data_IF_311487967350
#
_entry.id   IF_311487967350
#
_cell.length_a   1.000
_cell.length_b   1.000
_cell.length_c   1.000
_cell.angle_alpha   90.00
_cell.angle_beta   90.00
_cell.angle_gamma   90.00
#
_symmetry.space_group_name_H-M   'P 1'
#
loop_
_entity.id
_entity.type
_entity.pdbx_description
1 polymer ?
#
# COMPACT_ATOMS: atom_id res chain seq x y z
N UNK A 1 -10.61 -26.41 -6.80
CA UNK A 1 -9.28 -26.30 -6.97
C UNK A 1 -8.78 -24.60 -7.36
N UNK A 2 -8.20 -23.62 -6.49
CA UNK A 2 -7.66 -22.17 -6.69
C UNK A 2 -6.99 -22.87 -8.51
N UNK A 3 -7.52 -22.04 -9.16
CA UNK A 3 -6.87 -21.71 -10.64
C UNK A 3 -5.98 -21.34 -10.56
N UNK A 4 -4.57 -22.15 -11.33
CA UNK A 4 -3.08 -21.83 -11.31
C UNK A 4 -2.76 -21.04 -12.63
N UNK A 5 -3.70 -20.09 -12.91
CA UNK A 5 -3.75 -18.96 -14.19
C UNK A 5 -3.16 -18.06 -13.53
N UNK A 6 -1.92 -17.54 -14.36
CA UNK A 6 -1.55 -16.15 -14.29
C UNK A 6 -1.95 -15.00 -13.92
N UNK A 7 -1.59 -13.79 -13.62
CA UNK A 7 -2.03 -12.57 -13.09
C UNK A 7 -2.83 -12.09 -13.95
N UNK A 8 -2.20 -11.85 -15.10
CA UNK A 8 -3.18 -11.04 -16.34
C UNK A 8 -4.28 -11.98 -16.88
N UNK A 9 -3.38 -13.23 -17.05
CA UNK A 9 -5.51 -14.14 -17.27
C UNK A 9 -6.37 -14.17 -16.29
N UNK A 10 -6.28 -13.27 -15.22
CA UNK A 10 -7.19 -13.69 -13.93
C UNK A 10 -8.14 -12.25 -13.91
N UNK A 11 -7.62 -11.14 -14.83
CA UNK A 11 -8.26 -9.78 -14.50
C UNK A 11 -9.45 -10.14 -15.33
N UNK A 12 -9.96 -10.27 -16.37
CA UNK A 12 -11.23 -10.71 -16.99
C UNK A 12 -12.29 -11.11 -16.31
N UNK A 13 -12.18 -12.10 -15.08
CA UNK A 13 -12.80 -12.59 -14.01
C UNK A 13 -12.74 -11.41 -13.39
N UNK A 14 -12.93 -10.30 -12.70
CA UNK A 14 -12.96 -9.97 -11.67
C UNK A 14 -14.08 -8.30 -12.50
N UNK A 15 -15.16 -8.17 -11.95
CA UNK A 15 -16.25 -6.69 -12.36
C UNK A 15 -15.56 -5.64 -11.37
N UNK A 16 -14.35 -5.95 -9.98
CA UNK A 16 -13.81 -4.60 -9.77
C UNK A 16 -12.84 -4.00 -9.85
N UNK A 17 -12.83 -3.06 -10.26
CA UNK A 17 -11.73 -2.19 -11.12
C UNK A 17 -10.37 -2.22 -10.55
N UNK A 18 -10.50 -1.97 -9.15
CA UNK A 18 -9.23 -1.83 -8.16
C UNK A 18 -8.38 -3.34 -8.66
N UNK A 19 -9.34 -4.17 -8.48
CA UNK A 19 -8.68 -5.24 -8.43
C UNK A 19 -8.02 -6.29 -9.86
N UNK A 20 -8.66 -5.20 -11.09
CA UNK A 20 -8.19 -5.75 -12.57
C UNK A 20 -6.86 -4.71 -12.77
N UNK A 21 -6.65 -3.38 -11.96
CA UNK A 21 -5.35 -3.03 -11.76
C UNK A 21 -4.58 -3.25 -11.46
N UNK A 22 -4.70 -4.30 -9.71
CA UNK A 22 -3.69 -4.35 -9.04
C UNK A 22 -3.11 -5.47 -9.73
N UNK A 23 -3.79 -6.93 -10.47
CA UNK A 23 -3.64 -8.06 -11.22
C UNK A 23 -3.07 -7.51 -12.22
N UNK A 24 -3.02 -6.44 -13.22
CA UNK A 24 -2.70 -5.93 -14.44
C UNK A 24 -0.75 -5.26 -13.87
N UNK A 25 -0.87 -4.61 -12.90
CA UNK A 25 0.06 -4.00 -12.09
C UNK A 25 1.48 -5.26 -11.62
N UNK A 26 0.64 -6.16 -11.27
CA UNK A 26 1.34 -7.42 -10.89
C UNK A 26 1.98 -8.52 -12.17
N UNK A 27 1.30 -8.49 -12.94
CA UNK A 27 1.58 -9.30 -14.39
C UNK A 27 2.94 -8.03 -15.03
N UNK A 28 2.47 -6.39 -15.17
CA UNK A 28 3.48 -6.17 -15.80
C UNK A 28 5.06 -5.54 -14.90
N UNK A 29 4.63 -5.35 -13.63
CA UNK A 29 5.71 -5.15 -12.79
C UNK A 29 6.77 -6.44 -12.81
N UNK A 30 6.06 -7.59 -12.61
CA UNK A 30 6.61 -8.96 -11.93
C UNK A 30 6.83 -8.96 -10.91
N UNK A 31 5.68 -8.17 -9.61
CA UNK A 31 5.78 -8.42 -8.85
C UNK A 31 4.80 -8.91 -8.26
N UNK A 32 4.56 -9.59 -6.73
CA UNK A 32 3.53 -9.68 -6.33
C UNK A 32 3.80 -9.91 -4.85
N UNK A 33 4.67 -8.93 -4.03
CA UNK A 33 5.16 -8.46 -2.79
C UNK A 33 4.19 -7.06 -2.87
N UNK A 34 3.45 -7.42 -1.81
CA UNK A 34 3.04 -6.47 -1.04
C UNK A 34 3.59 -6.16 0.21
N UNK A 35 4.27 -4.64 0.28
CA UNK A 35 4.87 -3.76 1.26
C UNK A 35 3.89 -3.29 2.44
N UNK A 36 4.06 -3.77 3.60
CA UNK A 36 4.04 -3.50 5.17
C UNK A 36 4.69 -2.18 5.23
N UNK A 37 4.56 -1.11 5.14
CA UNK A 37 5.51 -0.52 5.50
C UNK A 37 4.73 0.44 6.86
N UNK A 38 5.32 0.53 7.93
CA UNK A 38 4.81 0.46 9.54
C UNK A 38 5.93 1.34 10.19
N UNK A 39 6.19 2.71 9.81
CA UNK A 39 7.20 3.69 9.94
C UNK A 39 6.68 4.90 10.55
N UNK A 40 7.10 5.70 11.39
CA UNK A 40 6.47 6.37 12.47
C UNK A 40 7.03 8.15 12.16
N UNK A 41 7.51 8.14 10.95
CA UNK A 41 7.89 9.53 10.58
C UNK A 41 7.52 9.62 8.99
N UNK A 42 6.49 10.71 8.65
CA UNK A 42 6.40 10.77 6.90
C UNK A 42 7.27 11.06 6.13
N UNK A 43 8.65 11.64 6.54
CA UNK A 43 9.90 11.82 5.92
C UNK A 43 10.67 10.17 5.48
N UNK A 44 10.33 9.26 6.40
CA UNK A 44 11.18 7.69 6.01
C UNK A 44 9.65 7.09 5.56
N UNK A 45 8.52 7.37 5.37
CA UNK A 45 7.16 6.91 5.07
C UNK A 45 7.50 6.96 3.51
N UNK A 46 7.56 8.35 3.12
CA UNK A 46 7.80 8.69 1.58
C UNK A 46 9.26 8.13 0.80
N UNK A 47 9.66 8.53 1.49
CA UNK A 47 11.39 8.10 0.67
C UNK A 47 11.64 6.29 0.95
N UNK A 48 11.15 5.77 1.68
CA UNK A 48 10.60 4.40 1.28
C UNK A 48 9.78 4.00 0.50
N UNK A 49 8.47 4.26 0.12
CA UNK A 49 7.71 4.65 -0.68
C UNK A 49 7.75 4.52 -2.28
N UNK A 50 8.99 5.59 -2.32
CA UNK A 50 9.31 6.33 -3.61
C UNK A 50 10.54 4.89 -4.20
N UNK A 51 11.34 4.81 -3.32
CA UNK A 51 13.05 3.59 -3.42
C UNK A 51 11.65 1.85 -3.38
N UNK A 52 10.66 1.88 -2.67
CA UNK A 52 10.21 0.48 -3.10
C UNK A 52 9.37 -0.33 -3.95
N UNK A 53 9.11 1.34 -4.88
CA UNK A 53 8.00 1.70 -5.79
C UNK A 53 8.39 0.63 -6.85
N UNK A 54 9.11 0.84 -7.45
CA UNK A 54 9.44 -0.65 -8.45
C UNK A 54 9.13 -2.08 -8.51
N UNK A 55 9.61 -2.37 -7.38
CA UNK A 55 9.51 -3.93 -6.40
C UNK A 55 8.21 -4.19 -6.01
N UNK A 56 7.37 -3.24 -5.63
CA UNK A 56 6.11 -3.82 -4.81
C UNK A 56 4.74 -3.70 -5.88
N UNK A 57 3.67 -4.33 -5.27
CA UNK A 57 2.76 -4.62 -6.00
C UNK A 57 1.57 -3.37 -5.09
N UNK A 58 1.64 -3.46 -4.07
CA UNK A 58 0.93 -3.14 -2.93
C UNK A 58 1.35 -2.55 -1.90
N UNK A 59 1.23 -1.12 -1.55
CA UNK A 59 1.82 -0.55 -0.15
C UNK A 59 0.62 -0.28 0.93
N UNK A 60 0.67 -1.60 2.54
CA UNK A 60 0.34 -1.68 3.12
C UNK A 60 0.61 -0.90 4.01
N UNK A 61 -0.37 0.44 4.14
CA UNK A 61 -0.27 1.34 5.71
C UNK A 61 -0.74 1.56 6.55
N UNK A 62 -0.35 1.20 8.39
CA UNK A 62 -1.34 1.45 9.01
C UNK A 62 -1.17 3.28 9.35
N UNK A 63 -2.37 3.96 9.21
CA UNK A 63 -2.22 5.54 9.39
C UNK A 63 -2.10 5.89 11.22
N UNK A 64 -2.23 5.17 12.07
CA UNK A 64 -2.42 4.88 13.57
C UNK A 64 -0.68 5.52 13.84
N UNK A 65 0.11 4.30 13.29
CA UNK A 65 1.53 4.48 13.48
C UNK A 65 1.93 6.06 12.66
N UNK A 66 1.36 6.24 11.62
CA UNK A 66 2.17 7.80 10.62
C UNK A 66 1.82 8.57 11.73
N UNK A 67 0.69 9.17 12.37
CA UNK A 67 0.40 9.84 12.95
C UNK A 67 0.17 10.00 14.27
N UNK A 68 0.84 8.83 15.05
CA UNK A 68 1.38 9.28 15.99
C UNK A 68 2.07 10.55 16.79
N UNK A 69 2.71 11.17 16.00
CA UNK A 69 3.21 12.71 16.07
C UNK A 69 2.15 13.61 16.41
N UNK A 70 0.77 13.27 16.42
CA UNK A 70 -0.34 14.36 16.89
C UNK A 70 -0.82 14.59 18.56
N UNK A 71 0.14 13.83 19.27
CA UNK A 71 -0.45 13.67 20.65
C UNK A 71 0.38 15.16 21.50
N UNK A 72 0.43 16.06 20.85
CA UNK A 72 0.96 17.40 21.44
C UNK A 72 -0.03 18.34 21.50
N UNK A 73 -1.45 18.31 21.34
CA UNK A 73 -2.71 19.36 21.28
C UNK A 73 -3.65 18.78 22.43
N UNK A 74 -2.60 18.67 23.39
CA UNK A 74 -3.37 19.38 24.84
C UNK A 74 -4.12 20.57 24.33
N UNK A 75 -6.06 20.73 24.65
CA UNK A 75 -6.56 22.03 24.82
C UNK A 75 -6.10 22.67 26.11
N UNK A 76 -5.47 23.93 25.57
CA UNK A 76 -4.84 24.80 26.74
C UNK A 76 -6.47 25.57 26.95
N UNK A 77 -7.08 24.32 27.72
CA UNK A 77 -8.31 25.49 28.37
C UNK A 77 -7.98 25.97 29.63
N UNK A 78 -7.85 27.49 29.13
CA UNK A 78 -7.93 29.07 30.01
C UNK A 78 -8.49 30.08 29.37
N UNK A 79 -9.72 29.80 28.99
CA UNK A 79 -10.73 30.84 28.59
C UNK A 79 -11.83 30.67 29.36
#
# INVERSE_FOLDING_TARGET
MASKKKYGERVENFSNKAARELLSLIEHKKTNLSLALDVTTKREFLEIADKAGPYICLLKILIKILLNNLKNCEPNTNL
#
